data_IF_958883548691
#
_entry.id   IF_958883548691
#
_cell.length_a   1.000
_cell.length_b   1.000
_cell.length_c   1.000
_cell.angle_alpha   90.00
_cell.angle_beta   90.00
_cell.angle_gamma   90.00
#
_symmetry.space_group_name_H-M   'P 1'
#
loop_
_entity.id
_entity.type
_entity.pdbx_description
1 polymer ?
#
# COMPACT_ATOMS: atom_id res chain seq x y z
N UNK A 1 1.52 -14.42 -25.53
CA UNK A 1 0.59 -14.76 -26.04
C UNK A 1 -0.58 -14.92 -24.63
N UNK A 2 -1.74 -13.54 -24.64
CA UNK A 2 -2.42 -13.69 -23.91
C UNK A 2 -4.25 -14.12 -23.85
N UNK A 3 -4.31 -15.09 -23.11
CA UNK A 3 -5.70 -15.59 -23.51
C UNK A 3 -6.64 -15.58 -22.25
N UNK A 4 -8.31 -15.31 -22.94
CA UNK A 4 -9.23 -15.41 -21.58
C UNK A 4 -9.86 -16.95 -21.68
N UNK A 5 -9.67 -17.66 -21.13
CA UNK A 5 -10.69 -19.08 -21.19
C UNK A 5 -11.03 -19.26 -19.73
N UNK A 6 -12.05 -20.06 -19.61
CA UNK A 6 -12.91 -21.04 -18.80
C UNK A 6 -12.99 -22.21 -18.70
N UNK A 7 -12.89 -22.87 -17.26
CA UNK A 7 -12.91 -24.43 -17.08
C UNK A 7 -13.44 -25.34 -17.83
N UNK A 8 -13.48 -26.39 -18.38
CA UNK A 8 -14.87 -26.97 -19.63
C UNK A 8 -16.10 -27.18 -18.38
N UNK A 9 -15.67 -26.85 -16.65
CA UNK A 9 -17.16 -27.31 -16.18
C UNK A 9 -17.68 -25.81 -15.83
N UNK A 10 -17.24 -24.80 -16.58
CA UNK A 10 -17.64 -23.91 -16.44
C UNK A 10 -17.38 -22.76 -15.35
N UNK A 11 -16.71 -23.39 -14.08
CA UNK A 11 -16.91 -22.86 -13.22
C UNK A 11 -15.35 -22.12 -12.60
N UNK A 12 -14.18 -21.58 -13.09
CA UNK A 12 -13.39 -21.08 -13.06
C UNK A 12 -13.37 -20.38 -14.60
N UNK A 13 -13.07 -18.63 -14.40
CA UNK A 13 -12.83 -17.71 -15.69
C UNK A 13 -11.10 -17.60 -15.29
N UNK A 14 -10.63 -17.85 -16.08
CA UNK A 14 -9.17 -17.45 -16.30
C UNK A 14 -8.32 -16.58 -17.18
N UNK A 15 -7.11 -16.10 -16.89
CA UNK A 15 -6.16 -15.31 -17.39
C UNK A 15 -5.08 -16.45 -18.31
N UNK A 16 -4.90 -17.08 -19.51
CA UNK A 16 -3.84 -17.81 -19.66
C UNK A 16 -2.76 -16.93 -20.57
N UNK A 17 -1.51 -16.57 -19.70
CA UNK A 17 -0.32 -16.23 -20.23
C UNK A 17 1.13 -17.41 -20.70
N UNK A 18 0.97 -17.74 -21.63
CA UNK A 18 2.25 -18.04 -22.22
C UNK A 18 3.36 -17.66 -22.31
N UNK A 19 4.77 -17.48 -21.99
CA UNK A 19 5.48 -16.93 -21.26
C UNK A 19 6.62 -17.98 -20.91
N UNK A 20 8.28 -17.49 -21.23
CA UNK A 20 9.42 -18.08 -20.88
C UNK A 20 9.62 -17.99 -19.30
N UNK A 21 8.97 -19.36 -19.17
CA UNK A 21 8.84 -19.56 -16.88
C UNK A 21 9.25 -20.99 -17.06
N UNK A 22 9.76 -21.48 -15.90
CA UNK A 22 10.19 -22.58 -15.62
C UNK A 22 9.37 -23.16 -15.05
N UNK A 23 8.28 -22.74 -14.56
CA UNK A 23 6.94 -23.27 -13.99
C UNK A 23 5.91 -23.11 -13.81
N UNK A 24 4.84 -23.83 -13.67
CA UNK A 24 3.63 -22.62 -13.86
C UNK A 24 3.10 -22.66 -12.64
N UNK A 25 2.92 -20.64 -12.71
CA UNK A 25 2.76 -20.39 -12.04
C UNK A 25 0.74 -19.49 -11.61
N UNK A 26 0.43 -19.85 -10.83
CA UNK A 26 -1.01 -19.18 -10.42
C UNK A 26 -1.21 -17.98 -9.53
N UNK A 27 -1.92 -17.40 -10.01
CA UNK A 27 -2.05 -16.13 -9.25
C UNK A 27 -3.40 -15.37 -9.34
N UNK A 28 -4.34 -15.04 -8.27
CA UNK A 28 -5.46 -14.35 -8.41
C UNK A 28 -5.36 -12.81 -8.26
N UNK A 29 -5.63 -11.92 -9.21
CA UNK A 29 -5.00 -10.65 -9.22
C UNK A 29 -5.78 -10.14 -8.10
N UNK A 30 -5.31 -8.41 -7.73
CA UNK A 30 -5.85 -7.30 -7.17
C UNK A 30 -7.72 -7.71 -7.53
N UNK A 31 -7.74 -7.94 -9.16
CA UNK A 31 -9.29 -6.87 -9.40
C UNK A 31 -9.91 -8.57 -9.48
N UNK A 32 -9.44 -9.79 -8.48
CA UNK A 32 -10.02 -11.00 -8.91
C UNK A 32 -9.72 -12.22 -9.97
N UNK A 33 -8.87 -11.45 -10.70
CA UNK A 33 -8.74 -12.19 -12.39
C UNK A 33 -7.94 -13.45 -11.78
N UNK A 34 -8.36 -14.88 -11.95
CA UNK A 34 -7.21 -15.79 -12.10
C UNK A 34 -6.08 -15.93 -12.94
N UNK A 35 -5.15 -15.65 -12.72
CA UNK A 35 -4.01 -15.61 -13.99
C UNK A 35 -2.77 -16.81 -13.96
N UNK A 36 -2.77 -17.32 -15.00
CA UNK A 36 -1.99 -18.36 -15.08
C UNK A 36 -1.01 -17.88 -16.02
N UNK A 37 0.63 -18.64 -16.17
CA UNK A 37 1.34 -18.48 -16.72
C UNK A 37 1.68 -19.55 -16.84
N UNK A 38 2.58 -20.41 -18.01
CA UNK A 38 3.18 -21.47 -17.88
C UNK A 38 4.13 -21.09 -19.77
N UNK A 39 4.82 -22.16 -19.38
CA UNK A 39 5.91 -21.95 -20.39
C UNK A 39 4.92 -22.08 -22.18
N UNK A 40 5.48 -21.70 -22.96
CA UNK A 40 4.55 -22.28 -24.61
C UNK A 40 4.12 -23.57 -24.60
N UNK A 41 5.03 -24.68 -24.32
CA UNK A 41 4.67 -25.87 -24.86
C UNK A 41 3.94 -26.73 -23.57
N UNK A 42 3.49 -26.03 -22.56
CA UNK A 42 2.90 -26.72 -21.86
C UNK A 42 1.25 -26.81 -22.25
N UNK A 43 0.56 -29.10 -22.63
CA UNK A 43 -0.78 -28.78 -23.21
C UNK A 43 -1.63 -28.09 -21.89
N UNK A 44 -2.69 -27.61 -22.74
CA UNK A 44 -4.40 -27.60 -22.29
C UNK A 44 -4.44 -27.83 -20.91
N UNK A 45 -4.65 -29.36 -20.99
CA UNK A 45 -5.29 -30.39 -20.16
C UNK A 45 -4.36 -29.95 -18.65
N UNK A 46 -2.89 -29.93 -19.02
CA UNK A 46 -2.10 -29.83 -17.61
C UNK A 46 -2.57 -28.65 -17.23
N UNK A 47 -3.01 -27.50 -18.08
CA UNK A 47 -3.13 -25.96 -17.11
C UNK A 47 -4.59 -26.12 -16.75
N UNK A 48 -5.34 -26.82 -17.11
CA UNK A 48 -6.85 -26.79 -16.66
C UNK A 48 -6.69 -28.24 -14.92
N UNK A 49 -5.97 -29.22 -15.48
CA UNK A 49 -6.02 -29.56 -14.30
C UNK A 49 -4.86 -28.93 -13.06
N UNK A 50 -3.85 -28.24 -13.48
CA UNK A 50 -2.88 -27.16 -12.29
C UNK A 50 -3.81 -26.39 -11.76
N UNK A 51 -4.96 -25.64 -12.66
CA UNK A 51 -5.63 -24.86 -11.85
C UNK A 51 -7.03 -25.78 -11.00
N UNK A 52 -7.42 -26.94 -11.75
CA UNK A 52 -8.57 -27.89 -10.31
C UNK A 52 -8.02 -28.10 -8.99
N UNK A 53 -6.24 -28.63 -9.25
CA UNK A 53 -5.20 -29.24 -7.98
C UNK A 53 -5.54 -27.44 -7.22
N UNK A 54 -5.59 -26.25 -7.51
CA UNK A 54 -5.13 -25.03 -6.70
C UNK A 54 -6.89 -24.47 -6.37
N UNK A 55 -7.83 -25.00 -6.89
CA UNK A 55 -9.43 -24.71 -6.29
C UNK A 55 -9.48 -24.04 -5.22
N UNK A 56 -9.02 -24.85 -4.30
CA UNK A 56 -9.97 -24.40 -2.73
C UNK A 56 -8.82 -22.98 -2.69
N UNK A 57 -7.30 -22.78 -3.08
CA UNK A 57 -6.84 -21.77 -2.98
C UNK A 57 -7.36 -20.63 -3.44
N UNK A 58 -8.06 -20.68 -5.14
CA UNK A 58 -8.41 -19.58 -6.07
C UNK A 58 -10.01 -19.52 -5.04
N UNK A 59 -10.68 -20.22 -4.54
CA UNK A 59 -12.04 -19.65 -3.90
C UNK A 59 -11.58 -19.38 -2.53
N UNK A 60 -10.96 -19.56 -1.70
CA UNK A 60 -10.76 -18.91 -0.84
C UNK A 60 -10.06 -17.65 -1.09
N UNK A 61 -9.05 -17.31 -2.29
CA UNK A 61 -8.82 -15.81 -2.59
C UNK A 61 -9.76 -14.96 -2.97
N UNK A 62 -10.23 -15.56 -3.93
CA UNK A 62 -11.99 -14.56 -3.94
C UNK A 62 -12.87 -14.54 -3.37
N UNK A 63 -12.89 -15.35 -1.97
CA UNK A 63 -14.01 -15.65 -0.91
C UNK A 63 -13.38 -14.14 -0.03
N UNK A 64 -12.07 -14.34 0.44
CA UNK A 64 -11.72 -12.90 1.33
C UNK A 64 -11.69 -11.63 0.07
N UNK A 65 -11.69 -11.84 -0.73
CA UNK A 65 -12.04 -10.54 -1.38
C UNK A 65 -12.98 -9.78 -1.64
N UNK A 66 -14.37 -10.88 -2.02
CA UNK A 66 -15.57 -10.31 -1.38
C UNK A 66 -15.61 -9.95 -0.19
N UNK A 67 -15.49 -10.27 1.23
CA UNK A 67 -15.51 -10.36 2.17
C UNK A 67 -14.76 -8.99 2.53
N UNK A 68 -14.03 -7.71 1.40
CA UNK A 68 -13.05 -6.79 2.38
C UNK A 68 -13.45 -6.18 1.77
N UNK A 69 -14.96 -6.07 0.74
CA UNK A 69 -15.38 -4.80 0.27
C UNK A 69 -14.95 -4.51 -1.27
N UNK A 70 -13.96 -5.09 -1.92
CA UNK A 70 -13.22 -3.86 -2.88
C UNK A 70 -11.85 -4.53 -2.53
N UNK A 71 -11.04 -3.28 -3.53
CA UNK A 71 -9.29 -3.08 -3.64
C UNK A 71 -8.88 -2.76 -1.79
N UNK A 72 -7.72 -3.30 -0.95
CA UNK A 72 -8.01 -2.49 0.41
C UNK A 72 -7.01 -1.51 -0.04
N UNK A 73 -6.41 -0.80 -0.70
CA UNK A 73 -5.94 0.28 -1.12
C UNK A 73 -6.69 1.61 -1.68
N UNK A 74 -8.24 1.12 -2.06
CA UNK A 74 -9.55 2.24 -2.07
C UNK A 74 -10.27 2.13 -1.00
N UNK A 75 -10.24 3.44 -0.30
CA UNK A 75 -11.41 3.69 0.62
C UNK A 75 -12.66 3.80 0.01
N UNK A 76 -13.54 3.72 1.05
CA UNK A 76 -14.94 3.72 0.60
C UNK A 76 -15.09 5.11 0.68
N UNK A 77 -16.11 6.18 -0.07
CA UNK A 77 -16.45 7.42 0.73
C UNK A 77 -17.22 7.26 1.54
N UNK A 78 -16.96 8.62 2.05
CA UNK A 78 -18.24 8.94 3.02
C UNK A 78 -17.24 7.63 5.02
N UNK A 79 -16.35 7.46 4.72
CA UNK A 79 -15.86 6.53 5.66
C UNK A 79 -14.18 6.94 6.23
N UNK A 80 -14.29 6.95 7.15
CA UNK A 80 -12.53 7.10 8.08
C UNK A 80 -11.76 6.03 7.82
N UNK A 81 -10.66 6.49 7.37
CA UNK A 81 -9.41 6.13 6.97
C UNK A 81 -7.89 6.25 8.04
N UNK A 82 -7.38 5.31 8.36
CA UNK A 82 -5.92 6.13 9.13
C UNK A 82 -4.77 5.46 7.84
N UNK A 83 -3.92 6.78 8.07
CA UNK A 83 -3.23 6.98 7.06
C UNK A 83 -2.01 7.03 8.04
N UNK A 84 -0.89 6.72 7.93
CA UNK A 84 0.14 6.95 8.67
C UNK A 84 0.15 7.14 10.45
N UNK A 85 -0.58 6.52 11.03
CA UNK A 85 -0.99 6.82 12.40
C UNK A 85 -2.20 8.07 12.37
N UNK A 86 -2.68 8.90 11.48
CA UNK A 86 -3.58 9.78 11.41
C UNK A 86 -5.12 9.80 10.71
N UNK A 87 -5.81 10.06 11.31
CA UNK A 87 -7.25 9.28 11.16
C UNK A 87 -7.53 10.58 9.78
N UNK A 88 -8.01 10.05 8.20
CA UNK A 88 -8.84 11.16 7.64
C UNK A 88 -10.32 10.70 7.61
N UNK A 89 -10.94 11.64 7.18
CA UNK A 89 -12.22 11.31 6.61
C UNK A 89 -12.23 11.51 4.70
N UNK A 90 -12.90 10.36 4.16
CA UNK A 90 -12.78 10.45 2.69
C UNK A 90 -14.08 10.64 2.43
N UNK A 91 -14.61 12.00 1.35
CA UNK A 91 -15.38 12.64 0.95
C UNK A 91 -15.17 12.89 -0.65
N UNK A 92 -16.46 12.83 -1.36
CA UNK A 92 -16.61 12.86 -2.69
C UNK A 92 -16.64 14.38 -3.51
N UNK A 93 -15.89 14.82 -3.23
CA UNK A 93 -15.72 16.36 -3.85
C UNK A 93 -17.29 17.08 -4.90
N UNK A 94 -17.61 17.59 -4.36
CA UNK A 94 -18.92 18.33 -5.00
C UNK A 94 -18.52 19.56 -5.02
N UNK A 95 -19.40 20.52 -6.16
CA UNK A 95 -18.79 22.05 -6.63
C UNK A 95 -19.16 22.67 -5.19
N UNK A 96 -19.83 22.48 -4.22
CA UNK A 96 -19.11 23.50 -3.56
C UNK A 96 -19.05 22.90 -2.44
N UNK A 97 -18.08 21.63 -2.02
CA UNK A 97 -17.33 21.04 -1.30
C UNK A 97 -16.63 21.88 -0.53
N UNK A 98 -15.37 22.18 -1.40
CA UNK A 98 -14.08 23.14 -0.92
C UNK A 98 -14.30 24.24 -0.01
N UNK A 99 -15.53 25.19 -0.25
CA UNK A 99 -15.86 26.25 -0.05
C UNK A 99 -16.23 26.14 1.43
N UNK A 100 -16.78 25.09 2.02
CA UNK A 100 -17.71 25.21 2.84
C UNK A 100 -16.62 24.48 4.32
N UNK A 101 -15.84 23.88 3.86
CA UNK A 101 -14.20 23.17 4.01
C UNK A 101 -13.23 24.29 4.67
N UNK A 102 -13.13 25.61 4.23
CA UNK A 102 -12.09 26.07 4.13
C UNK A 102 -12.51 27.19 4.90
N UNK A 103 -14.17 27.48 4.95
CA UNK A 103 -14.63 28.62 6.10
C UNK A 103 -14.61 28.03 7.51
N UNK A 104 -14.53 26.93 7.85
CA UNK A 104 -14.86 26.22 9.28
C UNK A 104 -13.78 26.13 10.01
N UNK A 105 -12.43 25.86 9.21
CA UNK A 105 -11.09 26.23 9.60
C UNK A 105 -10.51 27.58 10.06
N UNK A 106 -11.36 28.50 10.00
CA UNK A 106 -10.65 29.96 10.41
C UNK A 106 -11.48 30.30 12.20
N UNK A 107 -12.19 28.98 12.56
CA UNK A 107 -12.95 29.19 13.92
C UNK A 107 -12.68 27.94 14.56
N UNK A 108 -11.94 28.29 15.77
CA UNK A 108 -11.56 27.01 17.20
C UNK A 108 -10.45 26.15 17.21
N UNK A 109 -9.37 27.46 17.35
CA UNK A 109 -8.51 26.57 18.42
C UNK A 109 -9.04 26.51 19.84
N UNK A 110 -9.05 25.65 20.28
CA UNK A 110 -8.43 25.44 22.12
C UNK A 110 -7.75 23.75 21.81
N UNK A 111 -6.55 23.76 21.42
CA UNK A 111 -6.27 22.29 22.04
C UNK A 111 -4.79 22.41 22.75
N UNK A 112 -4.94 23.55 23.72
CA UNK A 112 -3.75 23.14 24.92
C UNK A 112 -3.93 22.47 25.82
N UNK A 113 -3.07 21.63 26.28
CA UNK A 113 -3.25 20.46 28.01
C UNK A 113 -3.12 19.44 27.79
N UNK A 114 -2.36 19.06 28.57
CA UNK A 114 -1.77 17.51 28.67
C UNK A 114 -1.25 16.01 27.72
N UNK A 115 -0.12 16.33 28.02
CA UNK A 115 0.67 14.82 28.52
C UNK A 115 1.96 14.96 27.87
N UNK A 116 2.65 15.22 29.23
CA UNK A 116 4.42 14.80 29.22
C UNK A 116 4.87 13.27 29.10
N UNK A 117 5.52 13.41 27.68
CA UNK A 117 5.71 11.84 27.42
C UNK A 117 6.60 11.87 26.30
N UNK A 118 8.10 11.89 26.88
CA UNK A 118 9.32 11.99 25.67
C UNK A 118 8.89 10.72 24.80
N UNK A 119 8.42 10.97 23.22
CA UNK A 119 8.68 10.10 22.14
C UNK A 119 8.35 11.20 21.04
N UNK A 120 9.53 11.64 20.36
CA UNK A 120 9.30 12.18 19.07
C UNK A 120 8.29 13.25 18.78
N UNK A 121 9.11 14.58 18.31
CA UNK A 121 8.29 16.01 18.33
C UNK A 121 7.10 15.58 17.28
N UNK A 122 5.54 15.49 17.98
CA UNK A 122 4.90 16.01 16.86
C UNK A 122 5.10 17.21 15.92
N UNK A 123 5.96 16.93 15.07
CA UNK A 123 5.45 17.82 13.61
C UNK A 123 4.38 17.39 12.90
N UNK A 124 3.63 18.16 12.76
CA UNK A 124 2.13 17.46 11.93
C UNK A 124 2.90 17.71 10.60
N UNK A 125 2.51 16.62 9.72
CA UNK A 125 3.04 15.96 8.28
C UNK A 125 2.59 17.53 7.99
N UNK A 126 3.24 18.38 7.63
CA UNK A 126 3.51 19.13 6.63
C UNK A 126 3.88 18.99 5.24
N UNK A 127 2.82 18.18 4.33
CA UNK A 127 2.71 17.47 3.23
C UNK A 127 3.32 19.01 2.12
N UNK A 128 4.16 19.66 1.97
CA UNK A 128 4.68 20.60 1.49
C UNK A 128 4.44 20.01 0.02
N UNK A 129 3.60 20.13 -0.88
CA UNK A 129 3.26 19.90 -2.14
C UNK A 129 4.98 20.05 -2.96
N UNK A 130 5.51 18.75 -3.13
CA UNK A 130 7.01 18.57 -3.69
C UNK A 130 6.14 19.11 -5.07
N UNK A 131 6.91 19.43 -6.08
CA UNK A 131 7.27 20.26 -7.48
C UNK A 131 6.52 19.08 -8.42
N UNK A 132 4.95 18.66 -8.62
CA UNK A 132 4.92 17.85 -9.23
C UNK A 132 3.41 18.55 -9.35
N UNK A 133 2.81 19.10 -10.19
CA UNK A 133 1.58 19.40 -10.30
C UNK A 133 0.21 19.67 -10.11
N UNK A 134 0.41 20.61 -9.19
CA UNK A 134 -0.64 20.81 -8.61
C UNK A 134 -1.11 22.35 -8.97
N UNK A 135 -1.63 22.60 -9.79
CA UNK A 135 -2.19 23.68 -10.47
C UNK A 135 -2.90 24.61 -9.59
N UNK A 136 -1.99 25.87 -8.90
CA UNK A 136 -2.82 26.82 -8.51
C UNK A 136 -3.28 27.83 -9.62
N UNK A 137 -4.58 27.30 -10.31
CA UNK A 137 -5.15 27.58 -11.25
C UNK A 137 -6.46 28.14 -11.00
N UNK A 138 -7.13 29.72 -10.90
CA UNK A 138 -8.28 29.75 -10.75
C UNK A 138 -9.64 29.00 -11.05
N UNK A 139 -10.75 28.90 -10.73
CA UNK A 139 -11.61 27.74 -11.17
C UNK A 139 -11.68 28.29 -12.69
N UNK A 140 -11.22 27.82 -13.92
CA UNK A 140 -11.77 27.79 -14.88
C UNK A 140 -13.60 26.77 -15.14
N UNK A 141 -14.95 27.67 -15.31
CA UNK A 141 -15.61 26.85 -16.01
C UNK A 141 -15.23 25.92 -17.45
N UNK A 142 -14.65 24.88 -17.31
CA UNK A 142 -14.29 24.09 -17.89
C UNK A 142 -14.46 22.52 -17.33
N UNK A 143 -15.71 21.59 -18.08
CA UNK A 143 -15.20 20.22 -18.06
C UNK A 143 -14.15 19.49 -17.30
N UNK A 144 -14.15 18.92 -16.14
CA UNK A 144 -13.09 18.50 -15.28
C UNK A 144 -13.48 16.82 -15.86
N UNK A 145 -12.20 16.45 -16.62
CA UNK A 145 -12.65 15.14 -16.92
C UNK A 145 -11.38 14.12 -16.46
N UNK A 146 -10.76 14.18 -15.11
CA UNK A 146 -9.68 13.85 -13.98
C UNK A 146 -10.23 13.43 -12.85
N UNK A 147 -9.67 12.26 -12.44
CA UNK A 147 -9.53 11.12 -11.53
C UNK A 147 -8.54 12.23 -10.34
N UNK A 148 -8.91 12.50 -9.41
CA UNK A 148 -7.77 13.37 -8.26
C UNK A 148 -8.31 12.87 -6.95
N UNK A 149 -7.16 12.99 -5.76
CA UNK A 149 -7.43 13.11 -4.68
C UNK A 149 -6.51 14.16 -4.15
N UNK A 150 -7.25 14.96 -3.30
CA UNK A 150 -6.67 16.13 -2.41
C UNK A 150 -6.60 15.93 -1.17
N UNK A 151 -5.68 16.21 -0.54
CA UNK A 151 -5.74 16.52 1.15
C UNK A 151 -5.95 18.36 1.66
N UNK A 152 -6.91 17.80 2.03
CA UNK A 152 -7.29 18.99 2.92
C UNK A 152 -7.63 19.08 4.51
N UNK A 153 -6.62 19.35 4.89
CA UNK A 153 -6.62 19.33 6.62
C UNK A 153 -6.78 17.29 6.78
N UNK A 154 -7.74 16.77 7.66
CA UNK A 154 -7.78 15.51 7.48
C UNK A 154 -9.31 15.00 7.11
N UNK A 155 -8.61 15.38 5.75
CA UNK A 155 -10.09 15.03 4.67
C UNK A 155 -9.46 14.77 3.54
N UNK A 156 -9.60 13.56 2.99
CA UNK A 156 -9.56 12.88 1.34
C UNK A 156 -10.24 13.56 0.53
N UNK A 157 -10.49 14.43 -0.09
CA UNK A 157 -11.58 15.15 -1.29
C UNK A 157 -11.19 14.29 -2.61
N UNK A 158 -12.13 13.23 -2.95
CA UNK A 158 -12.17 12.77 -4.34
C UNK A 158 -12.66 13.20 -5.01
N UNK A 159 -12.36 13.00 -6.27
CA UNK A 159 -12.95 13.71 -7.48
C UNK A 159 -12.82 12.52 -8.55
N UNK A 160 -14.02 12.35 -9.33
CA UNK A 160 -15.10 11.70 -10.73
C UNK A 160 -14.94 12.62 -11.46
N UNK A 161 -14.65 12.01 -12.54
CA UNK A 161 -15.00 12.90 -13.74
C UNK A 161 -16.68 12.88 -13.98
N UNK A 162 -17.54 13.87 -14.10
CA UNK A 162 -18.71 14.30 -14.27
C UNK A 162 -19.29 13.45 -15.25
N UNK A 163 -18.63 13.04 -16.30
CA UNK A 163 -19.57 12.85 -17.46
C UNK A 163 -19.61 10.86 -17.54
N UNK A 164 -19.17 10.31 -16.58
CA UNK A 164 -19.53 8.76 -16.72
C UNK A 164 -20.51 8.28 -15.82
N UNK A 165 -21.50 7.39 -16.36
CA UNK A 165 -22.77 6.71 -16.00
C UNK A 165 -22.31 6.49 -15.19
N UNK A 166 -20.87 5.64 -15.22
CA UNK A 166 -20.52 3.99 -14.62
C UNK A 166 -19.19 4.47 -14.40
N UNK A 167 -18.34 4.64 -13.21
CA UNK A 167 -16.88 4.51 -12.88
C UNK A 167 -16.15 3.36 -13.55
N UNK A 168 -15.01 3.70 -14.15
CA UNK A 168 -13.99 2.60 -14.34
C UNK A 168 -13.64 1.99 -12.87
N UNK A 169 -13.53 1.08 -12.76
CA UNK A 169 -12.56 0.51 -11.38
C UNK A 169 -11.73 0.08 -11.86
N UNK A 170 -10.63 0.26 -12.30
CA UNK A 170 -8.97 0.00 -13.09
C UNK A 170 -8.32 1.36 -13.02
N UNK A 171 -9.67 2.33 -13.27
CA UNK A 171 -8.70 4.25 -13.05
C UNK A 171 -8.87 4.44 -11.60
N UNK A 172 -10.34 3.94 -11.16
CA UNK A 172 -10.39 4.56 -9.60
C UNK A 172 -8.84 3.32 -8.58
N UNK A 173 -8.96 2.22 -8.83
CA UNK A 173 -7.66 1.79 -8.54
C UNK A 173 -6.24 2.23 -8.39
N UNK A 174 -6.27 2.51 -10.05
CA UNK A 174 -4.78 3.16 -10.16
C UNK A 174 -4.32 4.62 -9.62
N UNK A 175 -6.14 5.70 -9.83
CA UNK A 175 -5.82 6.62 -9.13
C UNK A 175 -4.98 6.84 -7.47
N UNK A 176 -5.52 5.65 -6.91
CA UNK A 176 -5.56 5.28 -5.01
C UNK A 176 -4.24 5.16 -4.99
N UNK A 177 -3.90 3.72 -6.20
CA UNK A 177 -2.11 3.44 -5.81
C UNK A 177 -1.66 4.94 -6.39
N UNK A 178 -1.24 5.42 -7.10
CA UNK A 178 -0.54 6.59 -7.58
C UNK A 178 -0.62 7.28 -6.26
N UNK A 179 -1.79 7.54 -5.58
CA UNK A 179 -1.67 8.77 -4.24
C UNK A 179 -0.60 8.05 -3.41
N UNK A 180 -0.88 6.77 -3.48
CA UNK A 180 -0.14 6.35 -1.85
C UNK A 180 0.66 6.09 -2.20
N UNK A 181 1.39 6.15 -3.23
CA UNK A 181 2.66 6.22 -3.77
C UNK A 181 3.24 7.33 -3.25
N UNK A 182 2.78 8.15 -3.96
CA UNK A 182 2.93 9.87 -3.62
C UNK A 182 3.16 10.09 -2.29
N UNK A 183 2.05 10.25 -2.29
CA UNK A 183 2.15 10.28 -0.04
C UNK A 183 2.59 9.73 0.66
N UNK A 184 2.89 8.80 0.61
CA UNK A 184 3.91 7.92 1.23
C UNK A 184 5.48 7.53 1.12
N UNK A 185 6.18 8.49 -0.20
CA UNK A 185 7.15 8.24 -0.47
C UNK A 185 7.88 9.34 0.56
N UNK A 186 7.52 10.44 0.87
CA UNK A 186 8.03 11.41 1.71
C UNK A 186 8.53 10.53 3.32
N UNK A 187 7.44 9.96 3.42
CA UNK A 187 7.51 9.15 4.37
C UNK A 187 8.46 8.21 4.90
N UNK A 188 8.49 7.60 3.34
CA UNK A 188 9.44 6.07 3.95
C UNK A 188 10.89 6.87 3.65
N UNK A 189 11.17 8.10 2.90
CA UNK A 189 12.34 8.41 2.79
C UNK A 189 13.01 8.91 4.52
N UNK A 190 11.88 9.61 4.90
CA UNK A 190 12.38 9.96 6.41
C UNK A 190 12.62 8.46 7.08
N UNK A 191 12.00 7.73 6.67
CA UNK A 191 11.84 6.51 8.14
C UNK A 191 13.07 5.61 7.80
N UNK A 192 13.44 5.94 6.77
CA UNK A 192 14.88 5.46 6.26
C UNK A 192 16.27 5.85 6.70
N UNK A 193 15.66 7.62 7.08
CA UNK A 193 17.45 7.90 7.40
C UNK A 193 17.15 7.74 9.47
N UNK A 194 15.81 7.37 9.64
CA UNK A 194 15.86 7.60 11.18
C UNK A 194 16.24 5.58 11.18
N UNK A 195 16.20 4.94 10.65
CA UNK A 195 16.18 3.42 11.20
C UNK A 195 17.97 3.35 10.45
N UNK A 196 18.18 4.24 9.66
CA UNK A 196 19.70 3.93 9.58
C UNK A 196 20.47 4.27 10.87
N UNK A 197 20.45 5.47 11.20
CA UNK A 197 20.48 6.04 12.42
C UNK A 197 20.34 5.03 13.15
N UNK A 198 19.03 4.30 14.16
CA UNK A 198 19.12 3.50 15.05
C UNK A 198 20.15 2.43 14.30
N UNK A 199 19.93 1.88 13.55
CA UNK A 199 21.74 0.53 13.26
C UNK A 199 22.92 1.00 13.59
N UNK A 200 23.10 2.46 13.13
CA UNK A 200 24.39 3.01 13.35
C UNK A 200 24.64 3.12 15.14
N UNK A 201 23.43 3.62 15.58
CA UNK A 201 23.82 3.62 17.40
C UNK A 201 24.07 2.49 17.81
N UNK A 202 23.27 1.02 17.36
CA UNK A 202 23.27 -0.49 17.99
C UNK A 202 24.67 -1.01 17.19
N UNK A 203 25.43 -0.27 16.72
CA UNK A 203 26.79 -0.51 16.02
C UNK A 203 26.89 -0.91 14.97
N UNK A 204 26.52 -1.35 14.36
CA UNK A 204 26.14 -1.82 13.24
C UNK A 204 26.22 -1.04 11.96
N UNK A 205 26.98 -1.42 11.11
CA UNK A 205 27.10 -0.41 9.37
C UNK A 205 26.39 -0.91 8.22
N UNK A 206 25.60 -0.25 7.89
CA UNK A 206 24.51 -0.84 6.76
C UNK A 206 24.88 0.18 6.04
N UNK A 207 24.49 -0.08 4.37
CA UNK A 207 24.13 1.00 4.21
C UNK A 207 22.96 1.90 4.17
N UNK A 208 22.47 3.06 3.34
CA UNK A 208 21.41 3.94 3.34
C UNK A 208 20.47 3.33 2.00
N UNK A 209 19.87 2.67 2.04
CA UNK A 209 19.02 2.26 0.87
C UNK A 209 17.95 3.16 0.30
N UNK A 210 17.95 2.50 -1.09
CA UNK A 210 16.83 3.40 -2.39
C UNK A 210 15.31 2.55 -1.50
N UNK A 211 14.81 3.38 -1.07
CA UNK A 211 13.63 2.98 -0.94
C UNK A 211 12.28 3.05 -1.72
N UNK A 212 11.40 1.91 -1.87
CA UNK A 212 10.27 1.73 -3.05
C UNK A 212 9.02 1.25 -2.22
N UNK A 213 7.67 1.78 -2.78
CA UNK A 213 6.12 1.91 -2.24
C UNK A 213 5.94 0.86 -3.30
N UNK A 214 5.51 -0.64 -3.01
CA UNK A 214 4.48 -1.53 -4.13
C UNK A 214 3.23 -1.98 -3.10
N UNK A 215 2.26 -2.02 -3.90
CA UNK A 215 0.89 -2.62 -3.26
C UNK A 215 1.50 -4.38 -3.49
N UNK A 216 1.60 -5.02 -2.37
CA UNK A 216 1.93 -6.64 -2.50
C UNK A 216 1.14 -7.03 -1.54
N UNK A 217 0.46 -8.70 -2.17
CA UNK A 217 -0.34 -9.09 -1.63
C UNK A 217 0.18 -10.11 -0.88
N UNK A 218 1.46 -10.65 -0.31
CA UNK A 218 2.11 -12.04 -0.04
C UNK A 218 3.16 -11.55 1.36
N UNK A 219 3.80 -10.03 1.03
CA UNK A 219 4.95 -9.67 2.16
C UNK A 219 4.21 -8.07 2.24
N UNK A 220 5.24 -8.30 3.20
CA UNK A 220 5.26 -6.77 4.07
C UNK A 220 6.60 -5.55 3.64
N UNK A 221 7.52 -6.55 3.35
CA UNK A 221 8.70 -5.67 2.80
C UNK A 221 9.45 -6.56 2.06
N UNK A 222 10.88 -6.53 1.19
CA UNK A 222 11.43 -6.84 0.52
C UNK A 222 12.88 -6.20 0.33
N UNK A 223 14.07 -6.95 0.88
CA UNK A 223 15.17 -6.25 0.78
C UNK A 223 15.88 -7.21 -0.23
N UNK A 224 17.32 -6.44 -0.75
CA UNK A 224 17.90 -6.59 -1.88
C UNK A 224 19.12 -5.98 -1.78
N UNK A 225 20.06 -6.74 -1.01
CA UNK A 225 21.45 -6.11 -0.59
C UNK A 225 22.34 -5.57 -1.44
N UNK A 226 22.51 -6.67 -2.84
CA UNK A 226 23.02 -6.23 -3.58
C UNK A 226 22.69 -5.05 -4.74
N UNK A 227 21.95 -4.58 -4.54
CA UNK A 227 21.38 -3.31 -5.06
C UNK A 227 21.15 -2.24 -4.27
N UNK A 228 21.41 -2.54 -2.65
CA UNK A 228 20.83 -1.20 -2.08
C UNK A 228 19.45 -1.16 -1.49
N UNK A 229 18.29 -1.92 -2.39
CA UNK A 229 16.84 -1.45 -2.04
C UNK A 229 16.06 -1.99 -1.49
N UNK A 230 15.37 -1.45 -0.47
CA UNK A 230 14.66 -2.13 0.03
C UNK A 230 12.97 -1.66 -0.82
N UNK A 231 12.19 -2.87 -0.80
CA UNK A 231 10.48 -2.27 -1.33
C UNK A 231 9.72 -2.27 -0.44
N UNK A 232 8.76 -1.69 0.01
CA UNK A 232 7.87 -1.46 1.16
C UNK A 232 6.59 -1.60 0.67
N UNK A 233 5.43 -2.32 1.68
CA UNK A 233 4.14 -2.40 1.04
C UNK A 233 3.36 -1.44 1.24
N UNK A 234 2.55 -0.73 -0.18
CA UNK A 234 1.77 0.57 0.51
C UNK A 234 0.97 0.28 1.23
N UNK A 235 0.32 -1.00 1.57
CA UNK A 235 -0.86 -1.09 2.55
C UNK A 235 -0.17 -0.69 4.41
N UNK A 236 1.03 -0.31 4.21
CA UNK A 236 1.88 -0.26 5.86
C UNK A 236 1.52 1.39 6.01
N UNK A 237 1.06 2.38 4.78
CA UNK A 237 0.34 4.09 4.52
C UNK A 237 -0.91 3.71 5.59
N UNK A 238 -1.82 2.35 5.36
CA UNK A 238 -2.81 2.33 6.20
C UNK A 238 -2.90 1.60 7.41
N UNK A 239 -2.50 2.52 8.58
CA UNK A 239 -2.45 1.48 9.71
C UNK A 239 -0.95 2.47 10.39
N UNK A 240 -1.07 2.16 11.88
CA UNK A 240 -0.19 3.06 12.63
C UNK A 240 1.28 2.88 11.99
N UNK A 241 2.24 4.36 12.33
CA UNK A 241 4.05 4.34 11.57
C UNK A 241 4.50 3.30 12.32
N UNK A 242 4.24 2.75 13.31
CA UNK A 242 4.95 1.85 14.38
C UNK A 242 5.57 0.31 13.16
N UNK A 243 4.22 -0.05 12.64
CA UNK A 243 4.05 -1.12 11.56
C UNK A 243 4.88 -0.91 10.92
N UNK A 244 5.08 0.30 9.77
CA UNK A 244 6.26 0.37 8.65
C UNK A 244 7.45 0.55 9.13
N UNK A 245 7.91 1.07 10.67
CA UNK A 245 8.94 1.41 11.19
C UNK A 245 9.43 -0.41 11.52
N UNK A 246 8.48 -0.91 12.53
CA UNK A 246 8.95 -2.63 12.43
C UNK A 246 9.50 -2.91 11.37
N UNK A 247 8.85 -3.02 9.59
CA UNK A 247 9.17 -3.49 8.67
C UNK A 247 10.54 -3.22 8.41
N UNK A 248 10.40 -1.76 8.23
CA UNK A 248 11.68 -1.19 7.58
C UNK A 248 12.96 -1.80 8.87
N UNK A 249 12.93 -1.66 9.72
CA UNK A 249 13.73 -2.30 10.94
C UNK A 249 14.00 -3.98 10.42
N UNK A 250 12.97 -4.48 9.76
CA UNK A 250 13.51 -6.17 9.60
C UNK A 250 14.17 -6.14 8.43
N UNK A 251 13.52 -5.00 6.90
CA UNK A 251 14.36 -5.01 5.90
C UNK A 251 16.13 -4.85 5.76
N UNK A 252 16.10 -3.34 6.63
CA UNK A 252 17.60 -3.41 7.39
C UNK A 252 18.59 -4.32 7.55
N UNK A 253 17.76 -5.33 8.37
CA UNK A 253 18.47 -6.04 9.46
C UNK A 253 18.81 -7.58 8.13
N UNK A 254 18.52 -7.32 6.90
CA UNK A 254 18.81 -8.43 5.49
C UNK A 254 19.74 -7.75 4.85
N UNK A 255 20.70 -6.49 5.36
CA UNK A 255 22.14 -6.35 5.13
C UNK A 255 22.81 -6.70 5.58
N UNK A 256 22.31 -7.38 6.94
CA UNK A 256 24.01 -7.69 7.87
C UNK A 256 23.47 -9.61 7.79
N UNK A 257 21.80 -9.98 7.45
CA UNK A 257 21.96 -11.54 7.41
C UNK A 257 20.87 -12.12 6.94
N UNK A 258 20.96 -12.56 5.53
CA UNK A 258 19.95 -12.95 4.70
C UNK A 258 19.17 -13.55 5.00
N UNK A 259 19.11 -14.76 6.17
CA UNK A 259 17.88 -15.46 6.19
C UNK A 259 17.70 -15.82 7.70
N UNK A 260 16.40 -15.64 8.45
CA UNK A 260 15.64 -15.32 9.35
C UNK A 260 16.73 -16.37 10.62
N UNK A 261 17.89 -16.09 10.76
CA UNK A 261 18.37 -17.24 11.92
C UNK A 261 18.79 -16.44 13.18
N UNK A 262 19.20 -17.22 14.21
CA UNK A 262 19.08 -16.65 16.00
C UNK A 262 20.27 -15.48 15.56
N UNK A 263 20.97 -15.32 14.52
CA UNK A 263 21.40 -13.50 14.31
C UNK A 263 21.06 -12.41 13.82
N UNK A 264 19.72 -13.06 12.67
CA UNK A 264 19.23 -11.83 12.50
C UNK A 264 18.51 -11.80 13.16
N UNK A 265 17.65 -12.27 14.41
CA UNK A 265 16.52 -11.97 15.24
C UNK A 265 17.65 -11.78 16.51
N UNK A 266 18.81 -11.59 16.67
CA UNK A 266 19.79 -10.60 17.85
C UNK A 266 19.97 -9.29 17.02
N UNK A 267 20.59 -8.92 16.03
CA UNK A 267 20.06 -7.69 15.10
C UNK A 267 19.05 -7.08 15.32
N UNK A 268 17.84 -7.61 15.12
CA UNK A 268 16.04 -7.49 15.45
C UNK A 268 16.21 -6.49 16.85
N UNK A 269 16.69 -7.71 17.67
CA UNK A 269 16.47 -7.40 18.99
C UNK A 269 17.74 -6.49 19.41
N UNK A 270 18.48 -5.72 18.85
CA UNK A 270 19.23 -4.75 19.73
C UNK A 270 19.25 -3.51 18.80
N UNK A 271 18.33 -3.46 17.94
CA UNK A 271 17.80 -2.08 17.25
C UNK A 271 16.43 -1.62 17.68
N UNK A 272 15.25 -3.10 18.06
CA UNK A 272 13.96 -3.00 17.90
C UNK A 272 13.55 -4.12 18.89
N UNK A 273 13.86 -3.20 20.38
CA UNK A 273 14.15 -4.61 21.54
C UNK A 273 12.26 -5.23 21.89
N UNK A 274 11.45 -4.43 21.79
CA UNK A 274 10.09 -4.88 21.24
C UNK A 274 9.72 -5.31 19.92
N UNK A 275 10.62 -5.82 19.01
CA UNK A 275 9.92 -5.95 17.71
C UNK A 275 9.21 -7.57 17.80
N UNK A 276 9.08 -8.37 18.63
CA UNK A 276 7.78 -9.17 19.16
C UNK A 276 6.66 -8.72 19.22
N UNK A 277 6.48 -7.70 19.77
CA UNK A 277 5.32 -7.66 20.66
C UNK A 277 4.38 -6.76 19.37
N UNK A 278 5.67 -5.85 18.14
CA UNK A 278 4.81 -5.05 17.02
C UNK A 278 4.57 -5.88 16.22
N UNK A 279 5.63 -7.16 16.08
CA UNK A 279 4.57 -8.89 15.09
C UNK A 279 3.44 -8.74 15.15
N UNK A 280 2.90 -9.13 16.73
CA UNK A 280 2.05 -9.59 16.92
C UNK A 280 1.32 -8.51 16.68
N UNK A 281 1.06 -7.18 17.17
CA UNK A 281 0.21 -6.34 16.71
C UNK A 281 -0.25 -6.07 15.63
N UNK A 282 0.68 -5.67 14.86
CA UNK A 282 0.68 -5.77 13.20
C UNK A 282 -0.16 -6.94 12.21
N UNK A 283 -0.35 -8.18 13.36
CA UNK A 283 -0.26 -9.33 12.52
C UNK A 283 -2.18 -9.22 12.97
N UNK A 284 -2.35 -8.70 14.04
CA UNK A 284 -3.96 -8.89 14.43
C UNK A 284 -4.19 -7.50 13.56
N UNK A 285 -3.90 -6.41 13.63
CA UNK A 285 -4.25 -5.26 12.78
C UNK A 285 -4.80 -5.39 11.40
N UNK A 286 -3.98 -6.21 11.22
CA UNK A 286 -4.42 -6.35 9.40
C UNK A 286 -4.66 -7.82 9.04
N UNK A 287 -5.09 -8.74 9.86
CA UNK A 287 -5.45 -10.26 9.72
C UNK A 287 -7.47 -9.58 9.77
#
# INVERSE_FOLDING_TARGET
>A
MKELRTLPDGSIRYELHRKRVKNMNLRVTASGVVRVSVSPRVPLGMIEEFICRHRAFIEKALQNRKDRGGHPMVPALDTEIMVMGQMYQVVLEKPHTVSAYLETSSQDSPRDSLLNGNLLEDKPLQVCPSKGGISRGRPSQGKTSTYAITVVNDILLVRYPSDHETLDASKVERMWLNFWKTLGQDFMETLVQQVHGEFQQAGYTVPTPTVRLRYMTSRWGSCMPLKETITMNTRLLLGPTEFAHYVMVHEFAHFIEANHSSRFYKVMSDVLPNWEQMKMKMKAYYT
#
